data_IF_876337391797
#
_entry.id   IF_876337391797
#
_cell.length_a   1.000
_cell.length_b   1.000
_cell.length_c   1.000
_cell.angle_alpha   90.00
_cell.angle_beta   90.00
_cell.angle_gamma   90.00
#
_symmetry.space_group_name_H-M   'P 1'
#
loop_
_entity.id
_entity.type
_entity.pdbx_description
1 polymer ?
#
# COMPACT_ATOMS: atom_id res chain seq x y z
N UNK A 1 -38.34 0.10 -32.90
CA UNK A 1 -38.17 0.76 -33.34
C UNK A 1 -36.92 1.15 -32.51
N UNK A 2 -35.16 1.28 -32.44
CA UNK A 2 -34.36 1.14 -31.66
C UNK A 2 -33.93 2.30 -31.28
N UNK A 3 -33.36 2.47 -29.46
CA UNK A 3 -32.96 3.63 -28.86
C UNK A 3 -31.79 2.54 -28.33
N UNK A 4 -30.17 2.82 -28.43
CA UNK A 4 -29.54 3.67 -28.08
C UNK A 4 -27.97 3.39 -28.96
N UNK A 5 -26.73 4.07 -28.60
CA UNK A 5 -26.10 4.47 -27.75
C UNK A 5 -25.92 6.06 -27.61
N UNK A 6 -25.47 6.16 -26.57
CA UNK A 6 -25.28 6.95 -25.64
C UNK A 6 -23.59 7.48 -26.15
N UNK A 7 -23.20 8.26 -26.72
CA UNK A 7 -21.82 8.53 -27.20
C UNK A 7 -21.46 9.37 -26.37
N UNK A 8 -20.01 8.69 -26.00
CA UNK A 8 -19.03 9.45 -25.07
C UNK A 8 -18.35 11.05 -25.42
N UNK A 9 -18.48 11.88 -25.16
CA UNK A 9 -17.96 12.86 -25.48
C UNK A 9 -16.01 12.65 -25.76
N UNK A 10 -15.45 13.86 -26.64
CA UNK A 10 -14.27 13.89 -26.96
C UNK A 10 -13.39 13.97 -25.54
N UNK A 11 -13.73 14.82 -24.72
CA UNK A 11 -12.65 14.45 -23.32
C UNK A 11 -13.21 12.97 -22.62
N UNK A 12 -14.06 12.81 -22.85
CA UNK A 12 -13.75 11.42 -22.04
C UNK A 12 -13.59 10.10 -22.99
N UNK A 13 -13.48 10.20 -24.28
CA UNK A 13 -12.61 9.40 -25.37
C UNK A 13 -10.95 9.81 -25.15
N UNK A 14 -10.88 11.24 -24.37
CA UNK A 14 -9.12 11.25 -24.45
C UNK A 14 -8.80 10.88 -23.17
N UNK A 15 -9.52 10.81 -21.94
CA UNK A 15 -9.86 10.70 -20.95
C UNK A 15 -9.24 9.25 -20.80
N UNK A 16 -10.06 8.43 -21.78
CA UNK A 16 -10.57 6.61 -21.64
C UNK A 16 -9.11 6.32 -22.31
N UNK A 17 -8.62 7.11 -23.23
CA UNK A 17 -7.43 6.72 -24.05
C UNK A 17 -5.91 6.95 -23.35
N UNK A 18 -6.14 8.17 -22.42
CA UNK A 18 -4.65 8.43 -21.85
C UNK A 18 -4.86 7.41 -20.32
N UNK A 19 -6.47 7.47 -20.03
CA UNK A 19 -5.80 6.13 -18.90
C UNK A 19 -5.90 4.46 -19.10
N UNK A 20 -5.65 4.26 -20.43
CA UNK A 20 -5.65 3.14 -21.18
C UNK A 20 -3.91 2.67 -21.41
N UNK A 21 -3.39 4.39 -22.03
CA UNK A 21 -2.02 4.51 -22.30
C UNK A 21 -1.33 3.96 -20.86
N UNK A 22 -2.03 4.97 -19.83
CA UNK A 22 -0.98 4.77 -18.75
C UNK A 22 -0.95 3.33 -18.02
N UNK A 23 -2.00 2.68 -18.27
CA UNK A 23 -2.37 1.01 -17.76
C UNK A 23 -1.37 0.10 -19.19
N UNK A 24 -1.17 0.68 -20.20
CA UNK A 24 -0.53 -0.04 -20.70
C UNK A 24 1.19 0.01 -20.59
N UNK A 25 1.57 1.18 -20.36
CA UNK A 25 2.90 1.01 -19.55
C UNK A 25 3.04 0.54 -18.49
N UNK A 26 2.23 0.56 -17.45
CA UNK A 26 2.60 0.08 -16.30
C UNK A 26 2.64 -1.25 -16.38
N UNK A 27 1.98 -2.18 -17.09
CA UNK A 27 1.94 -3.14 -17.64
C UNK A 27 3.13 -3.70 -18.40
N UNK A 28 3.49 -3.10 -19.40
CA UNK A 28 5.13 -3.09 -19.63
C UNK A 28 5.89 -2.71 -18.95
N UNK A 29 6.11 -2.20 -17.96
CA UNK A 29 6.90 -1.56 -17.14
C UNK A 29 7.03 -3.11 -16.13
N UNK A 30 6.44 -3.81 -15.81
CA UNK A 30 5.74 -4.76 -15.29
C UNK A 30 6.56 -6.02 -15.54
N UNK A 31 6.27 -6.18 -16.89
CA UNK A 31 7.11 -7.54 -17.55
C UNK A 31 8.16 -7.11 -18.13
N UNK A 32 9.02 -5.70 -17.99
CA UNK A 32 10.23 -5.44 -18.22
C UNK A 32 11.09 -5.76 -16.60
N UNK A 33 10.30 -5.75 -15.48
CA UNK A 33 10.90 -5.50 -14.36
C UNK A 33 10.87 -7.28 -13.40
N UNK A 34 10.94 -8.44 -14.33
CA UNK A 34 12.00 -9.39 -13.88
C UNK A 34 11.31 -9.92 -12.44
N UNK A 35 10.49 -9.24 -11.98
CA UNK A 35 10.55 -9.35 -10.35
C UNK A 35 9.05 -10.54 -10.26
N UNK A 36 9.79 -11.63 -9.72
CA UNK A 36 8.78 -12.62 -8.76
C UNK A 36 7.63 -12.26 -8.54
N UNK A 37 7.71 -11.21 -7.52
CA UNK A 37 7.26 -10.42 -6.76
C UNK A 37 5.58 -9.69 -7.22
N UNK A 38 5.73 -9.23 -8.27
CA UNK A 38 4.91 -8.37 -9.32
C UNK A 38 4.52 -9.63 -10.44
N UNK A 39 5.16 -10.92 -10.40
CA UNK A 39 4.37 -11.30 -11.09
C UNK A 39 3.52 -13.00 -10.30
N UNK A 40 3.33 -12.34 -9.21
CA UNK A 40 2.48 -13.36 -8.61
C UNK A 40 1.20 -12.46 -8.36
N UNK A 41 0.84 -11.05 -8.88
CA UNK A 41 -0.28 -10.39 -8.22
C UNK A 41 -0.88 -10.62 -10.00
N UNK A 42 -2.20 -10.69 -9.48
CA UNK A 42 -3.10 -10.30 -10.47
C UNK A 42 -3.46 -8.78 -10.67
N UNK A 43 -4.33 -8.53 -11.97
CA UNK A 43 -4.22 -7.14 -12.58
C UNK A 43 -4.97 -6.18 -11.72
N UNK A 44 -5.56 -6.16 -10.93
CA UNK A 44 -5.75 -4.94 -10.00
C UNK A 44 -5.16 -4.78 -9.22
N UNK A 45 -3.71 -5.98 -8.35
CA UNK A 45 -3.04 -5.88 -7.12
C UNK A 45 -1.90 -5.00 -7.90
N UNK A 46 -1.52 -5.52 -9.31
CA UNK A 46 -0.23 -5.10 -10.30
C UNK A 46 -0.87 -3.32 -10.42
N UNK A 47 -2.36 -2.91 -10.61
CA UNK A 47 -2.48 -1.69 -11.30
C UNK A 47 -2.32 -0.76 -9.35
N UNK A 48 -2.67 -1.75 -8.30
CA UNK A 48 -2.35 -0.65 -7.27
C UNK A 48 -1.27 -0.30 -6.74
N UNK A 49 -0.41 -1.97 -6.87
CA UNK A 49 1.15 -1.45 -6.47
C UNK A 49 1.88 -0.67 -7.34
N UNK A 50 1.48 -0.36 -8.44
CA UNK A 50 2.43 0.20 -9.63
C UNK A 50 1.30 1.75 -9.98
N UNK A 51 0.65 1.93 -8.80
CA UNK A 51 -0.18 3.31 -9.47
C UNK A 51 0.83 4.23 -8.49
N UNK A 52 0.99 5.18 -9.72
CA UNK A 52 1.88 7.04 -8.88
C UNK A 52 1.16 7.84 -8.23
N UNK A 53 0.19 7.33 -8.05
CA UNK A 53 -0.78 8.45 -7.11
C UNK A 53 -0.37 8.42 -5.43
N UNK A 54 -0.05 9.30 -5.15
CA UNK A 54 0.14 9.38 -4.07
C UNK A 54 -0.71 9.91 -2.78
N UNK A 55 -1.93 10.08 -3.22
CA UNK A 55 -3.15 9.73 -2.05
C UNK A 55 -4.21 9.01 -2.94
N UNK A 56 -4.21 7.44 -1.94
CA UNK A 56 -4.71 6.46 -2.05
C UNK A 56 -5.94 5.88 -1.40
N UNK A 57 -7.48 5.34 -2.00
CA UNK A 57 -8.29 4.80 -1.13
C UNK A 57 -8.80 3.60 -2.19
N UNK A 58 -8.36 2.72 -1.12
CA UNK A 58 -8.67 1.16 -1.87
C UNK A 58 -9.47 0.33 -0.92
N UNK A 59 -10.87 0.65 -1.71
CA UNK A 59 -12.24 0.27 -0.66
C UNK A 59 -12.46 -1.05 -2.44
N UNK A 60 -12.48 -2.26 -1.53
CA UNK A 60 -13.04 -3.69 -1.87
C UNK A 60 -13.11 -4.71 -1.15
N UNK A 61 -14.22 -5.87 -1.41
CA UNK A 61 -15.03 -6.50 -0.79
C UNK A 61 -14.16 -7.23 -0.06
N UNK A 62 -14.78 -8.16 0.93
CA UNK A 62 -13.86 -9.07 2.19
C UNK A 62 -13.39 -10.22 1.14
N UNK A 63 -12.47 -10.51 1.56
CA UNK A 63 -11.13 -11.51 0.75
C UNK A 63 -10.86 -11.40 -0.84
N UNK A 64 -10.68 -10.06 -0.95
CA UNK A 64 -10.48 -10.08 -2.16
C UNK A 64 -8.82 -9.67 -2.90
N UNK A 65 -8.33 -10.49 -2.17
CA UNK A 65 -6.38 -10.64 -1.58
C UNK A 65 -5.55 -9.05 -1.45
N UNK A 66 -6.55 -8.69 -0.45
CA UNK A 66 -5.61 -6.92 -0.10
C UNK A 66 -4.59 -7.19 0.51
N UNK A 67 -4.47 -7.84 1.59
CA UNK A 67 -3.42 -7.89 2.37
C UNK A 67 -1.73 -8.59 1.37
N UNK A 68 -2.34 -8.88 0.50
CA UNK A 68 -1.31 -9.76 -0.32
C UNK A 68 -1.00 -8.69 -1.37
N UNK A 69 -1.56 -7.43 -1.42
CA UNK A 69 -1.57 -6.51 -2.62
C UNK A 69 -0.73 -5.40 -1.84
N UNK A 70 -1.33 -5.37 -0.34
CA UNK A 70 -0.25 -4.24 0.51
C UNK A 70 1.04 -4.72 1.12
N UNK A 71 1.56 -6.08 1.31
CA UNK A 71 2.45 -6.34 1.70
C UNK A 71 3.23 -7.11 0.40
N UNK A 72 2.75 -6.78 -0.80
CA UNK A 72 3.52 -6.57 -2.07
C UNK A 72 4.13 -5.35 -2.20
N UNK A 73 3.25 -3.92 -2.35
CA UNK A 73 3.64 -3.19 -2.09
C UNK A 73 4.51 -2.30 -1.39
N UNK A 74 4.32 -2.62 0.30
CA UNK A 74 5.55 -2.12 1.03
C UNK A 74 6.70 -2.70 0.68
N UNK A 75 6.76 -4.20 -0.04
CA UNK A 75 8.29 -4.96 0.30
C UNK A 75 8.61 -4.73 -1.50
N UNK A 76 7.82 -4.18 -2.48
CA UNK A 76 8.65 -3.47 -3.64
C UNK A 76 8.74 -2.45 -4.04
N UNK A 77 8.18 -1.39 -3.30
CA UNK A 77 8.27 0.20 -2.74
C UNK A 77 9.81 0.04 -1.97
N UNK A 78 9.99 -0.81 -0.87
CA UNK A 78 11.19 -0.89 -0.21
C UNK A 78 12.56 -1.45 -0.75
N UNK A 79 11.95 -2.36 -2.08
CA UNK A 79 12.95 -2.31 -2.83
C UNK A 79 13.83 -2.05 -3.85
N UNK A 80 13.08 -0.47 -4.30
CA UNK A 80 13.58 0.16 -4.88
C UNK A 80 14.26 1.22 -4.54
N UNK A 81 14.06 1.43 -3.23
CA UNK A 81 14.29 2.63 -2.31
C UNK A 81 15.79 2.43 -1.28
N UNK A 82 16.43 3.25 -0.50
CA UNK A 82 17.27 2.78 0.51
C UNK A 82 16.93 3.96 1.07
N UNK A 83 16.72 3.53 2.37
CA UNK A 83 17.16 4.07 3.71
C UNK A 83 15.56 5.01 4.24
N UNK A 84 14.63 4.69 3.36
CA UNK A 84 13.15 5.10 3.77
C UNK A 84 11.95 4.09 4.31
N UNK A 85 12.15 4.67 5.00
CA UNK A 85 10.76 3.34 5.59
C UNK A 85 9.42 3.39 5.14
N UNK A 86 8.66 2.38 5.05
CA UNK A 86 7.47 2.23 4.90
C UNK A 86 7.27 1.80 5.82
N UNK A 87 5.55 2.13 6.17
CA UNK A 87 4.84 2.06 7.58
C UNK A 87 3.34 1.52 7.09
N UNK A 88 2.96 0.65 7.61
CA UNK A 88 1.81 -0.61 8.00
C UNK A 88 1.11 -0.03 9.15
N UNK A 89 -0.53 0.47 9.19
CA UNK A 89 -1.06 0.62 10.07
C UNK A 89 -2.21 -0.18 10.25
N UNK A 90 -2.75 -0.86 11.65
CA UNK A 90 -4.23 -1.22 12.08
C UNK A 90 -4.82 -0.49 12.92
N UNK A 91 -5.67 -0.56 12.92
CA UNK A 91 -6.03 -0.29 14.78
C UNK A 91 -5.35 -0.55 15.74
N UNK A 92 -5.09 -1.85 16.00
CA UNK A 92 -4.24 -2.05 17.10
C UNK A 92 -3.04 -2.77 16.65
N UNK A 93 -2.05 -2.74 17.28
CA UNK A 93 -1.12 -3.38 17.04
C UNK A 93 -0.63 -4.90 17.31
N UNK A 94 -2.22 -5.88 18.07
CA UNK A 94 -2.44 -7.10 17.83
C UNK A 94 -2.99 -7.42 16.45
N UNK A 95 -4.37 -6.69 15.76
CA UNK A 95 -4.66 -6.87 14.56
C UNK A 95 -3.68 -6.82 13.37
N UNK A 96 -2.31 -5.86 13.77
CA UNK A 96 -1.56 -5.67 12.68
C UNK A 96 -0.61 -7.01 13.05
N UNK A 97 -0.40 -7.74 13.78
CA UNK A 97 0.19 -8.41 13.95
C UNK A 97 -0.65 -9.77 13.18
N UNK A 98 -1.88 -10.04 13.24
CA UNK A 98 -2.50 -10.72 13.08
C UNK A 98 -2.65 -10.73 11.79
N UNK A 99 -2.60 -10.02 10.79
CA UNK A 99 -3.22 -9.46 9.41
C UNK A 99 -1.83 -9.74 8.28
N UNK A 100 -0.73 -8.58 9.06
CA UNK A 100 0.28 -8.40 8.10
C UNK A 100 1.33 -9.25 7.95
N UNK A 101 1.86 -9.32 9.38
CA UNK A 101 3.23 -9.82 9.95
C UNK A 101 3.13 -11.61 9.98
N UNK A 102 1.90 -11.78 10.55
CA UNK A 102 1.60 -13.52 10.39
C UNK A 102 0.96 -13.80 10.42
N UNK A 103 -0.26 -13.46 9.02
CA UNK A 103 -0.95 -14.06 8.14
C UNK A 103 -0.60 -14.06 7.00
N UNK A 104 -1.11 -15.48 6.28
CA UNK A 104 -0.59 -16.18 5.19
C UNK A 104 -0.62 -15.21 4.11
N UNK A 105 -1.18 -14.23 4.14
CA UNK A 105 -0.82 -13.32 2.77
C UNK A 105 0.25 -11.79 3.36
N UNK A 106 0.65 -12.11 4.48
CA UNK A 106 1.75 -11.35 5.23
C UNK A 106 3.20 -11.15 4.68
N UNK A 107 3.62 -10.21 5.23
CA UNK A 107 5.06 -9.73 5.30
C UNK A 107 6.09 -10.95 4.81
N UNK A 108 5.90 -11.61 5.90
CA UNK A 108 7.13 -12.78 6.12
C UNK A 108 6.42 -13.75 5.19
N UNK A 109 5.35 -13.97 4.50
CA UNK A 109 4.96 -15.15 3.45
C UNK A 109 5.43 -14.44 2.06
N UNK A 110 5.14 -13.04 1.64
CA UNK A 110 5.54 -12.90 0.80
C UNK A 110 6.57 -12.55 0.63
N UNK A 111 8.12 -11.98 1.52
CA UNK A 111 9.15 -12.41 1.05
C UNK A 111 9.46 -13.76 0.85
N UNK A 112 9.08 -14.79 1.68
CA UNK A 112 9.44 -16.46 1.96
C UNK A 112 9.23 -16.85 0.31
N UNK A 113 7.90 -16.60 0.00
CA UNK A 113 7.85 -16.64 -1.80
C UNK A 113 8.34 -16.16 -2.65
N UNK A 114 8.79 -14.91 -2.42
CA UNK A 114 9.59 -14.52 -3.47
C UNK A 114 11.30 -14.62 -3.39
N UNK A 115 11.80 -15.28 -2.06
CA UNK A 115 13.33 -15.36 -2.13
C UNK A 115 13.76 -14.06 -1.92
N UNK A 116 13.08 -13.00 -1.01
CA UNK A 116 13.63 -11.92 -0.79
C UNK A 116 14.46 -11.97 0.69
N UNK A 117 15.60 -11.49 0.52
CA UNK A 117 16.22 -11.74 2.00
C UNK A 117 15.98 -10.23 2.73
N UNK A 118 15.58 -10.91 4.19
CA UNK A 118 14.76 -9.46 5.05
C UNK A 118 15.67 -10.16 6.69
N UNK A 119 15.69 -9.18 7.64
CA UNK A 119 15.54 -9.79 9.13
C UNK A 119 14.03 -8.94 9.35
N UNK A 120 13.76 -10.18 10.18
CA UNK A 120 12.25 -9.56 10.98
C UNK A 120 12.25 -9.63 12.46
N UNK A 121 12.39 -8.58 12.96
CA UNK A 121 12.18 -8.06 14.32
C UNK A 121 10.98 -8.24 14.84
N UNK A 122 10.24 -9.49 15.73
CA UNK A 122 9.17 -9.77 16.00
C UNK A 122 8.99 -8.82 16.99
N UNK A 123 9.40 -8.23 18.12
CA UNK A 123 9.08 -7.35 18.82
C UNK A 123 8.62 -6.03 18.45
N UNK A 124 9.71 -5.60 17.27
CA UNK A 124 8.99 -4.33 17.52
C UNK A 124 8.28 -4.08 16.13
N UNK A 125 7.90 -5.23 15.49
CA UNK A 125 7.34 -5.59 14.00
C UNK A 125 8.07 -4.97 12.91
N UNK A 126 9.23 -5.18 12.86
CA UNK A 126 9.92 -4.40 11.60
C UNK A 126 10.97 -5.33 11.05
N UNK A 127 10.57 -4.74 9.72
CA UNK A 127 11.02 -5.44 8.59
C UNK A 127 12.57 -4.22 8.03
N UNK A 128 13.72 -5.83 8.10
CA UNK A 128 14.92 -4.81 7.39
C UNK A 128 15.31 -5.46 6.08
N UNK A 129 15.21 -4.92 5.21
CA UNK A 129 15.67 -5.80 3.98
C UNK A 129 17.35 -5.79 3.50
N UNK A 130 17.88 -6.44 2.55
CA UNK A 130 19.16 -6.58 2.49
C UNK A 130 19.75 -4.75 1.75
N UNK A 131 18.89 -4.07 1.19
CA UNK A 131 19.57 -2.74 0.62
C UNK A 131 19.23 -1.80 2.08
N UNK A 132 18.93 -2.02 2.99
CA UNK A 132 18.74 -0.98 4.61
C UNK A 132 17.38 -0.35 4.67
N UNK A 133 16.67 -0.33 3.35
CA UNK A 133 15.37 0.15 3.75
C UNK A 133 14.73 -0.88 5.13
N UNK A 134 13.58 -0.21 5.56
CA UNK A 134 12.72 -0.96 6.93
C UNK A 134 11.63 -0.58 6.13
N UNK A 135 10.39 -1.48 6.60
CA UNK A 135 8.97 -1.42 7.02
C UNK A 135 8.85 -1.79 8.56
N UNK A 136 8.27 -0.67 8.77
CA UNK A 136 7.00 -0.78 10.24
C UNK A 136 6.19 -1.14 9.98
N UNK A 137 5.73 -1.90 11.10
CA UNK A 137 4.56 -2.39 10.89
C UNK A 137 4.04 -2.28 12.56
N UNK A 138 2.35 -1.20 12.93
CA UNK A 138 2.34 -0.91 14.24
C UNK A 138 0.64 -0.64 13.96
N UNK A 139 0.07 -0.56 15.26
CA UNK A 139 -1.25 -0.32 15.51
C UNK A 139 -1.44 1.58 16.19
N UNK A 140 -2.34 2.40 16.01
CA UNK A 140 -3.05 3.49 15.84
C UNK A 140 -4.07 3.56 17.29
N UNK A 141 -4.29 2.88 17.97
CA UNK A 141 -5.71 2.85 18.87
C UNK A 141 -6.22 4.00 19.41
N UNK A 142 -4.75 4.93 20.23
CA UNK A 142 -4.81 5.47 20.64
C UNK A 142 -4.36 6.85 20.86
N UNK A 143 -3.76 8.25 21.22
CA UNK A 143 -3.57 9.11 21.28
C UNK A 143 -1.63 8.80 21.45
N UNK A 144 -1.50 8.18 22.24
CA UNK A 144 0.09 8.08 22.54
C UNK A 144 0.51 7.00 21.10
N UNK A 145 -0.11 5.94 20.76
CA UNK A 145 0.23 5.50 19.93
C UNK A 145 0.15 6.02 18.75
N UNK A 146 -0.61 7.14 18.19
CA UNK A 146 -0.59 8.26 17.03
C UNK A 146 1.12 8.95 17.14
N UNK A 147 1.17 9.74 18.46
CA UNK A 147 2.30 10.13 18.49
C UNK A 147 4.02 9.40 18.68
N UNK A 148 3.61 8.39 18.17
CA UNK A 148 4.55 7.63 18.24
C UNK A 148 5.22 7.84 16.80
N UNK A 149 4.13 7.83 15.56
CA UNK A 149 4.82 8.17 13.89
C UNK A 149 5.03 9.38 14.16
N UNK A 150 4.97 10.35 14.41
CA UNK A 150 4.90 11.95 14.40
C UNK A 150 6.56 12.19 13.88
N UNK A 151 7.29 12.68 13.36
CA UNK A 151 8.15 13.61 13.08
C UNK A 151 9.15 12.15 12.21
N UNK A 152 8.65 10.49 11.95
CA UNK A 152 9.25 10.26 11.02
C UNK A 152 8.85 10.20 9.86
N UNK A 153 9.63 9.85 8.82
CA UNK A 153 9.93 9.57 7.40
C UNK A 153 9.18 8.55 6.56
N UNK A 154 8.16 8.30 6.22
CA UNK A 154 8.01 7.71 5.11
C UNK A 154 7.66 7.66 3.83
N UNK A 155 7.89 6.81 2.86
CA UNK A 155 8.12 6.69 1.32
C UNK A 155 6.60 6.32 1.55
N UNK A 156 6.19 5.18 1.72
CA UNK A 156 4.77 4.82 1.91
C UNK A 156 4.19 4.52 2.97
N UNK A 157 2.85 4.95 3.22
CA UNK A 157 2.00 4.28 4.33
C UNK A 157 0.91 4.09 4.15
N UNK A 158 0.74 2.43 4.61
CA UNK A 158 -0.48 2.54 4.29
C UNK A 158 -1.74 1.91 5.68
N UNK A 159 -3.11 2.64 5.92
CA UNK A 159 -3.79 2.52 7.08
C UNK A 159 -4.94 1.53 6.47
N UNK A 160 -5.26 0.13 7.18
CA UNK A 160 -5.93 -0.72 6.54
C UNK A 160 -7.12 -0.84 7.40
N UNK A 161 -7.69 -1.54 7.11
CA UNK A 161 -9.36 -1.36 8.10
C UNK A 161 -9.78 0.17 8.21
N UNK A 162 -9.52 1.38 7.12
CA UNK A 162 -9.43 2.54 7.72
C UNK A 162 -10.87 2.85 8.42
N UNK A 163 -11.62 2.45 8.04
CA UNK A 163 -13.23 2.36 8.80
C UNK A 163 -13.61 2.10 10.03
N UNK A 164 -12.55 1.13 10.60
CA UNK A 164 -12.53 0.69 12.29
C UNK A 164 -11.92 2.28 12.93
N UNK A 165 -11.32 3.11 12.44
CA UNK A 165 -10.57 4.09 13.30
C UNK A 165 -11.66 5.06 13.77
N UNK A 166 -12.94 5.12 12.64
CA UNK A 166 -13.97 6.44 12.99
C UNK A 166 -13.84 7.63 12.96
N UNK A 167 -13.93 8.16 14.08
CA UNK A 167 -13.32 9.78 14.42
C UNK A 167 -12.25 9.99 14.61
N UNK A 168 -11.40 9.16 14.81
CA UNK A 168 -9.47 9.56 14.93
C UNK A 168 -9.10 9.47 13.89
N UNK A 169 -9.79 8.97 12.87
CA UNK A 169 -8.87 8.30 11.40
C UNK A 169 -8.27 9.96 10.77
N UNK A 170 -9.41 10.79 10.83
CA UNK A 170 -8.90 12.27 10.40
C UNK A 170 -7.62 13.05 10.98
N UNK A 171 -7.75 13.09 12.13
CA UNK A 171 -6.83 13.19 13.07
C UNK A 171 -5.64 12.47 12.47
N UNK A 172 -5.24 11.45 12.99
CA UNK A 172 -4.77 10.80 12.43
C UNK A 172 -3.81 10.55 11.01
N UNK A 173 -4.24 11.10 10.29
CA UNK A 173 -4.06 10.97 8.37
C UNK A 173 -3.44 12.88 8.50
N UNK A 174 -4.02 13.60 9.01
CA UNK A 174 -3.72 15.05 8.60
C UNK A 174 -2.83 15.58 9.67
N UNK A 175 -3.04 15.38 10.89
CA UNK A 175 -2.03 15.92 12.06
C UNK A 175 -0.92 14.72 11.61
N UNK A 176 -0.59 13.69 11.38
CA UNK A 176 0.28 12.66 12.03
C UNK A 176 0.67 12.34 10.51
N UNK A 177 -0.02 11.47 9.76
CA UNK A 177 0.70 10.37 9.00
C UNK A 177 1.14 11.41 7.53
N UNK A 178 0.29 12.50 6.45
CA UNK A 178 0.12 12.93 6.02
C UNK A 178 1.77 14.11 6.15
N UNK A 179 2.07 14.78 6.75
CA UNK A 179 3.19 15.66 7.03
C UNK A 179 4.22 14.17 7.09
N UNK A 180 4.08 12.94 7.65
CA UNK A 180 4.76 12.10 7.75
C UNK A 180 5.91 11.49 6.20
N UNK A 181 4.98 11.96 5.08
CA UNK A 181 4.95 11.43 3.69
C UNK A 181 5.53 12.67 2.85
N UNK A 182 5.55 13.94 2.88
CA UNK A 182 5.84 14.93 2.28
C UNK A 182 7.42 15.24 1.82
N UNK A 183 8.17 14.62 2.63
CA UNK A 183 9.74 15.28 2.43
C UNK A 183 9.91 13.91 1.40
N UNK A 184 9.40 13.12 1.42
CA UNK A 184 9.77 11.59 0.20
C UNK A 184 8.85 11.70 -0.58
N UNK A 185 7.85 13.10 -1.21
CA UNK A 185 6.85 12.63 -2.29
C UNK A 185 6.08 11.56 -1.75
N UNK A 186 6.03 11.18 -0.68
CA UNK A 186 5.73 9.68 -0.35
C UNK A 186 4.10 9.38 -0.83
N UNK A 187 3.89 8.10 -0.70
CA UNK A 187 2.09 7.94 -0.46
C UNK A 187 1.61 7.68 0.65
N UNK A 188 -0.11 7.99 1.01
CA UNK A 188 -0.56 8.06 2.12
C UNK A 188 -1.44 6.79 1.45
N UNK A 189 -2.15 5.95 2.01
CA UNK A 189 -2.92 4.94 1.44
C UNK A 189 -3.90 4.44 2.40
N UNK A 190 -5.65 4.42 1.92
CA UNK A 190 -6.31 3.75 3.16
C UNK A 190 -7.09 2.86 2.36
N UNK A 191 -6.89 1.33 3.23
CA UNK A 191 -7.47 0.05 2.87
C UNK A 191 -8.47 0.01 3.28
N UNK A 192 -9.86 -0.89 3.25
CA UNK A 192 -10.62 -0.84 3.56
C UNK A 192 -11.76 -1.18 3.52
N UNK A 193 -13.12 -1.79 3.66
CA UNK A 193 -14.36 -2.44 3.31
C UNK A 193 -15.50 -1.41 3.21
N UNK A 194 -16.58 -1.67 2.18
CA UNK A 194 -17.61 -1.17 2.39
C UNK A 194 -18.78 -1.05 3.41
#
# INVERSE_FOLDING_TARGET
MAILPNRLTVEQEDMFLLEYQKRKAKQAVAAGLNSPLLAELFDEQLNFVLDPETLKAVLCNRRSGKTFGVSSLLTWTSLQETGWDCLYLNLTSKLTRQVIWDGPDGLKMCARRNGISAHFNNQAMTVLLANGSKILCGGAENADDIEMYRGLKFKTVVVDEAGAFKAHLEELITSVLQPTTVDMDGSLILVGTP
#
